data_IF_539791510823
#
_entry.id   IF_539791510823
#
_cell.length_a   1.000
_cell.length_b   1.000
_cell.length_c   1.000
_cell.angle_alpha   90.00
_cell.angle_beta   90.00
_cell.angle_gamma   90.00
#
_symmetry.space_group_name_H-M   'P 1'
#
loop_
_entity.id
_entity.type
_entity.pdbx_description
1 polymer ?
#
# COMPACT_ATOMS: atom_id res chain seq x y z
N UNK A 1 -6.87 -11.19 -3.50
CA UNK A 1 -5.53 -9.99 -3.63
C UNK A 1 -4.32 -11.44 -3.37
N UNK A 2 -3.19 -11.35 -4.21
CA UNK A 2 -2.13 -12.16 -4.04
C UNK A 2 -0.94 -10.96 -3.34
N UNK A 3 -0.22 -11.87 -2.65
CA UNK A 3 0.92 -10.74 -2.01
C UNK A 3 1.99 -10.87 -3.25
N UNK A 4 2.73 -9.52 -3.51
CA UNK A 4 3.56 -9.85 -3.97
C UNK A 4 5.00 -10.34 -3.89
N UNK A 5 5.55 -11.28 -5.36
CA UNK A 5 6.64 -12.14 -4.88
C UNK A 5 7.96 -11.30 -4.17
N UNK A 6 8.09 -9.88 -4.68
CA UNK A 6 9.53 -9.35 -3.66
C UNK A 6 8.95 -8.74 -2.85
N UNK A 7 7.75 -8.64 -2.11
CA UNK A 7 6.86 -8.94 -0.43
C UNK A 7 6.88 -9.85 0.32
N UNK A 8 6.56 -11.08 -0.46
CA UNK A 8 7.56 -12.30 -0.02
C UNK A 8 8.56 -12.81 0.22
N UNK A 9 9.67 -12.79 -0.62
CA UNK A 9 10.72 -12.52 -0.26
C UNK A 9 11.39 -12.11 0.66
N UNK A 10 10.81 -11.36 1.75
CA UNK A 10 11.51 -10.09 2.34
C UNK A 10 10.44 -10.36 3.91
N UNK A 11 9.72 -11.66 3.92
CA UNK A 11 8.80 -12.28 4.87
C UNK A 11 7.80 -11.39 5.24
N UNK A 12 7.58 -10.84 4.02
CA UNK A 12 5.99 -9.46 3.82
C UNK A 12 5.07 -10.64 3.24
N UNK A 13 4.04 -10.10 4.03
CA UNK A 13 2.35 -10.06 3.71
C UNK A 13 1.35 -9.01 3.58
N UNK A 14 0.17 -9.39 3.21
CA UNK A 14 -0.78 -8.43 2.99
C UNK A 14 -1.66 -8.80 4.05
N UNK A 15 -2.21 -8.13 4.54
CA UNK A 15 -3.55 -8.32 5.94
C UNK A 15 -4.68 -6.94 5.16
N UNK A 16 -5.69 -7.56 5.44
CA UNK A 16 -6.62 -6.75 5.11
C UNK A 16 -6.89 -5.65 6.23
N UNK A 17 -7.42 -4.63 6.34
CA UNK A 17 -7.52 -3.56 7.45
C UNK A 17 -8.59 -3.21 7.70
N UNK A 18 -9.31 -1.88 8.81
CA UNK A 18 -10.34 -2.13 9.07
C UNK A 18 -11.88 -2.24 8.31
N UNK A 19 -11.41 -1.47 6.64
CA UNK A 19 -12.47 -1.84 5.92
C UNK A 19 -12.16 -2.10 4.50
N UNK A 20 -12.39 -2.22 3.22
CA UNK A 20 -12.24 -3.31 2.35
C UNK A 20 -11.33 -1.78 1.43
N UNK A 21 -10.96 -0.78 1.81
CA UNK A 21 -10.41 0.27 1.26
C UNK A 21 -8.62 0.27 1.79
N UNK A 22 -8.43 -0.24 3.25
CA UNK A 22 -7.59 -0.47 3.58
C UNK A 22 -6.46 -1.44 3.91
N UNK A 23 -5.63 -1.78 3.29
CA UNK A 23 -4.64 -2.92 3.58
C UNK A 23 -3.29 -2.30 4.39
N UNK A 24 -2.75 -3.49 5.02
CA UNK A 24 -1.74 -3.59 6.05
C UNK A 24 -0.31 -4.29 5.08
N UNK A 25 0.42 -3.55 5.31
CA UNK A 25 1.80 -4.41 4.64
C UNK A 25 2.52 -5.13 5.84
N UNK A 26 3.05 -6.12 6.03
CA UNK A 26 3.30 -6.59 7.22
C UNK A 26 4.55 -6.92 6.67
N UNK A 27 5.52 -6.70 7.41
CA UNK A 27 6.95 -7.43 7.50
C UNK A 27 7.27 -8.41 8.48
N UNK A 28 7.85 -9.87 9.02
CA UNK A 28 8.01 -10.26 10.04
C UNK A 28 6.62 -10.06 10.60
N UNK A 29 5.82 -10.61 10.25
CA UNK A 29 4.07 -10.33 11.15
C UNK A 29 3.69 -9.13 11.62
N UNK A 30 4.29 -8.45 11.52
CA UNK A 30 4.18 -7.12 12.54
C UNK A 30 3.97 -6.16 10.94
N UNK A 31 2.69 -5.07 11.42
CA UNK A 31 1.79 -4.22 10.22
C UNK A 31 3.11 -2.84 10.02
N UNK A 32 4.42 -2.66 9.26
CA UNK A 32 4.70 -1.79 9.30
C UNK A 32 3.92 -0.83 8.37
N UNK A 33 3.53 -0.73 7.26
CA UNK A 33 2.33 0.19 6.16
C UNK A 33 1.28 0.27 5.93
N UNK A 34 0.90 0.73 6.12
CA UNK A 34 -0.75 1.04 5.56
C UNK A 34 -0.92 1.71 4.34
N UNK A 35 -1.76 1.19 3.33
CA UNK A 35 -2.35 1.34 2.01
C UNK A 35 -3.41 1.58 2.39
N UNK A 36 -3.51 2.82 1.87
CA UNK A 36 -5.88 2.97 1.95
C UNK A 36 -6.12 3.88 0.86
N UNK A 37 -6.51 2.89 -0.11
CA UNK A 37 -6.94 3.73 -2.07
C UNK A 37 -8.58 4.47 -0.94
N UNK A 38 -8.23 5.71 -1.87
CA UNK A 38 -9.63 6.67 -1.72
C UNK A 38 -9.19 7.51 -3.45
N UNK A 39 -11.27 7.48 -3.39
CA UNK A 39 -11.30 8.32 -4.27
C UNK A 39 -10.58 9.85 -4.50
N UNK A 40 -10.13 10.05 -5.90
CA UNK A 40 -9.31 11.66 -5.36
C UNK A 40 -10.07 12.02 -6.75
N UNK A 41 -10.60 13.36 -7.35
CA UNK A 41 -11.16 14.27 -8.15
C UNK A 41 -11.46 13.33 -9.24
N UNK A 42 -12.73 12.57 -9.34
CA UNK A 42 -13.14 11.38 -10.28
C UNK A 42 -12.11 10.27 -10.38
N UNK A 43 -10.66 10.29 -9.81
CA UNK A 43 -9.93 8.94 -10.24
C UNK A 43 -9.57 7.90 -8.64
N UNK A 44 -8.76 7.26 -8.49
CA UNK A 44 -8.34 6.69 -6.95
C UNK A 44 -6.88 6.99 -7.36
N UNK A 45 -6.54 7.24 -5.84
CA UNK A 45 -5.30 7.35 -5.38
C UNK A 45 -5.35 6.23 -4.04
N UNK A 46 -3.79 5.90 -3.99
CA UNK A 46 -3.37 5.34 -2.92
C UNK A 46 -2.48 5.73 -1.99
N UNK A 47 -2.86 6.11 -0.83
CA UNK A 47 -2.14 6.88 0.30
C UNK A 47 -1.37 5.54 1.16
N UNK A 48 -0.39 5.91 1.23
CA UNK A 48 0.69 4.88 1.95
C UNK A 48 1.18 5.55 3.34
N UNK A 49 0.71 5.16 4.46
CA UNK A 49 1.41 5.70 5.58
C UNK A 49 2.24 4.60 6.49
N UNK A 50 3.43 4.99 7.13
CA UNK A 50 4.28 4.09 7.61
C UNK A 50 3.33 3.97 9.28
N UNK A 51 3.25 3.02 9.97
CA UNK A 51 2.45 2.49 11.11
C UNK A 51 3.36 3.13 12.36
N UNK A 52 4.14 3.14 12.20
CA UNK A 52 5.07 3.11 13.38
C UNK A 52 5.34 4.89 13.66
N UNK A 53 5.23 6.14 13.02
CA UNK A 53 5.41 7.17 12.99
C UNK A 53 4.59 8.17 12.21
N UNK A 54 3.80 7.14 11.32
CA UNK A 54 2.72 8.10 10.51
C UNK A 54 2.83 8.45 9.26
N UNK A 55 4.11 8.66 8.97
CA UNK A 55 4.75 9.55 7.76
C UNK A 55 4.15 8.43 6.44
N UNK A 56 4.19 9.61 5.95
CA UNK A 56 3.42 9.27 4.78
C UNK A 56 4.68 9.24 3.61
N UNK A 57 4.36 8.55 2.38
CA UNK A 57 5.52 7.55 1.65
C UNK A 57 4.91 7.93 0.15
N UNK A 58 3.33 8.31 0.23
CA UNK A 58 2.77 8.13 -1.14
C UNK A 58 3.15 9.41 -2.36
N UNK A 59 3.20 9.76 -3.57
CA UNK A 59 3.51 10.81 -3.72
C UNK A 59 2.36 11.28 -4.73
N UNK A 60 1.26 10.66 -4.33
CA UNK A 60 0.07 11.25 -4.44
C UNK A 60 -0.89 11.33 -6.16
N UNK A 61 0.03 10.04 -6.60
CA UNK A 61 -0.21 9.40 -7.70
C UNK A 61 -2.01 8.84 -8.34
N UNK A 62 -2.48 9.20 -9.44
CA UNK A 62 -4.20 9.07 -9.62
C UNK A 62 -3.90 7.76 -10.69
N UNK A 63 -5.04 7.23 -10.60
CA UNK A 63 -5.52 5.98 -11.28
C UNK A 63 -6.78 5.72 -11.14
N UNK A 64 -7.15 5.30 -12.52
CA UNK A 64 -8.33 5.33 -13.04
C UNK A 64 -9.70 4.38 -11.93
N UNK A 65 -9.15 2.82 -11.37
CA UNK A 65 -9.67 2.19 -10.79
C UNK A 65 -9.17 1.80 -9.23
N UNK A 66 -10.05 1.83 -8.10
CA UNK A 66 -9.30 1.30 -7.03
C UNK A 66 -8.61 0.46 -7.05
N UNK A 67 -8.95 -0.67 -7.89
CA UNK A 67 -7.47 -1.95 -7.68
C UNK A 67 -6.28 -1.35 -8.24
N UNK A 68 -6.10 -0.57 -9.43
CA UNK A 68 -5.18 -0.17 -10.38
C UNK A 68 -4.46 0.82 -8.89
N UNK A 69 -5.47 1.61 -8.47
CA UNK A 69 -4.29 2.20 -7.03
C UNK A 69 -3.46 1.94 -6.30
N UNK A 70 -4.41 0.84 -6.06
CA UNK A 70 -3.89 -0.30 -4.55
C UNK A 70 -2.35 -0.91 -5.40
N UNK A 71 -2.67 -1.23 -6.29
CA UNK A 71 -1.47 -1.91 -7.03
C UNK A 71 -0.51 -0.80 -7.41
N UNK A 72 -0.77 -0.07 -7.89
CA UNK A 72 0.04 0.98 -7.95
C UNK A 72 1.15 2.00 -6.57
N UNK A 73 -0.06 1.83 -5.78
CA UNK A 73 0.66 1.92 -4.73
C UNK A 73 1.41 1.11 -3.78
N UNK A 74 1.19 -0.25 -3.97
CA UNK A 74 2.90 -1.42 -3.92
C UNK A 74 3.71 -1.43 -4.78
N UNK A 75 3.32 -0.52 -5.48
CA UNK A 75 4.82 -0.46 -6.64
C UNK A 75 5.71 0.82 -5.98
N UNK A 76 5.20 1.95 -5.58
CA UNK A 76 5.71 3.06 -5.34
C UNK A 76 6.03 2.86 -3.84
N UNK A 77 5.65 2.15 -2.89
CA UNK A 77 6.25 1.43 -1.71
C UNK A 77 7.51 0.86 -1.79
N UNK A 78 7.42 -0.18 -3.22
CA UNK A 78 8.71 -0.92 -3.21
C UNK A 78 9.95 -0.03 -4.19
N UNK A 79 9.24 0.96 -4.40
CA UNK A 79 10.35 1.88 -5.17
C UNK A 79 11.17 2.69 -3.96
N UNK A 80 10.06 2.89 -3.70
CA UNK A 80 10.30 4.55 -1.67
C UNK A 80 11.71 2.90 -1.21
N UNK A 81 11.12 2.06 -0.59
CA UNK A 81 12.22 1.04 -0.01
C UNK A 81 13.06 0.27 -0.51
N UNK A 82 13.38 0.87 -2.00
CA UNK A 82 14.36 0.35 -2.62
C UNK A 82 14.30 -0.75 -3.49
N UNK A 83 13.30 -1.50 -3.62
CA UNK A 83 13.57 -3.07 -3.31
C UNK A 83 13.14 -3.47 -4.91
#
# INVERSE_FOLDING_TARGET
>A
MNVPDWLKLRDGNLRAGLNDTTWLVLLNEHPQYRLVTKPAKGNFTCSITQTNNGKRLDGGLTYQTSNAAFTGGLQELREKLGW
#
